data_IF_151462616103
#
_entry.id   IF_151462616103
#
_cell.length_a   1.000
_cell.length_b   1.000
_cell.length_c   1.000
_cell.angle_alpha   90.00
_cell.angle_beta   90.00
_cell.angle_gamma   90.00
#
_symmetry.space_group_name_H-M   'P 1'
#
loop_
_entity.id
_entity.type
_entity.pdbx_description
1 polymer ?
#
# COMPACT_ATOMS: atom_id res chain seq x y z
N UNK A 1 -0.66 -14.50 10.03
CA UNK A 1 -1.09 -14.69 11.24
C UNK A 1 -1.58 -13.25 11.27
N UNK A 2 -2.70 -13.35 11.90
CA UNK A 2 -3.89 -12.04 12.95
C UNK A 2 -3.31 -11.73 14.16
N UNK A 3 -2.62 -10.32 14.39
CA UNK A 3 -2.46 -9.87 15.87
C UNK A 3 -3.70 -8.32 15.80
N UNK A 4 -4.20 -8.81 17.39
CA UNK A 4 -4.82 -7.64 17.44
C UNK A 4 -4.54 -6.42 18.21
N UNK A 5 -4.50 -5.05 17.36
CA UNK A 5 -4.01 -3.98 18.07
C UNK A 5 -5.08 -3.59 19.42
N UNK A 6 -4.36 -3.20 20.57
CA UNK A 6 -5.58 -3.10 21.62
C UNK A 6 -5.87 -1.51 21.76
N UNK A 7 -5.77 -0.80 20.43
CA UNK A 7 -6.29 0.58 20.59
C UNK A 7 -5.13 2.04 21.10
N UNK A 8 -3.82 1.02 21.49
CA UNK A 8 -2.98 2.24 21.98
C UNK A 8 -1.45 1.43 21.21
N UNK A 9 -1.66 1.14 20.58
CA UNK A 9 -0.38 0.93 19.44
C UNK A 9 0.14 -0.42 19.67
N UNK A 10 -0.11 -1.13 20.84
CA UNK A 10 0.16 -2.40 21.46
C UNK A 10 -0.51 -3.81 20.67
N UNK A 11 0.30 -4.72 20.75
CA UNK A 11 0.04 -5.84 20.31
C UNK A 11 -0.14 -7.00 21.63
N UNK A 12 -0.89 -7.07 21.98
CA UNK A 12 -0.66 -7.66 23.35
C UNK A 12 -0.75 -9.70 23.00
N UNK A 13 -1.73 -10.18 22.37
CA UNK A 13 -1.64 -11.03 21.87
C UNK A 13 -0.05 -11.34 20.82
N UNK A 14 0.50 -10.64 20.51
CA UNK A 14 1.86 -11.49 20.04
C UNK A 14 2.67 -12.33 20.30
N UNK A 15 2.71 -13.32 19.45
CA UNK A 15 3.22 -14.59 19.57
C UNK A 15 1.80 -15.59 19.47
N UNK A 16 0.96 -15.09 20.04
CA UNK A 16 -0.16 -15.80 19.75
C UNK A 16 -0.58 -16.10 18.20
N UNK A 17 -0.56 -17.07 17.34
CA UNK A 17 -1.38 -17.31 16.55
C UNK A 17 -2.75 -17.66 16.25
N UNK A 18 -3.34 -16.67 15.87
CA UNK A 18 -4.87 -16.71 15.03
C UNK A 18 -4.95 -16.82 13.68
N UNK A 19 -4.72 -18.60 13.30
CA UNK A 19 -5.28 -18.56 12.45
C UNK A 19 -6.23 -18.66 11.57
N UNK A 20 -6.84 -18.70 10.06
CA UNK A 20 -8.12 -18.75 9.96
C UNK A 20 -7.81 -20.20 10.06
N UNK A 21 -8.83 -20.90 10.78
CA UNK A 21 -9.40 -22.17 11.22
C UNK A 21 -10.10 -22.71 11.00
N UNK A 22 -10.83 -22.22 9.17
CA UNK A 22 -11.30 -23.65 8.83
C UNK A 22 -11.13 -24.82 8.86
N UNK A 23 -9.69 -25.52 9.21
CA UNK A 23 -9.14 -26.75 9.32
C UNK A 23 -8.82 -27.03 8.18
N UNK A 24 -8.70 -25.87 6.71
CA UNK A 24 -8.09 -26.55 5.65
C UNK A 24 -6.69 -25.58 5.58
N UNK A 25 -5.64 -25.95 5.72
CA UNK A 25 -4.30 -25.25 5.57
C UNK A 25 -4.13 -24.46 4.29
N UNK A 26 -3.93 -23.35 4.08
CA UNK A 26 -3.63 -23.26 2.76
C UNK A 26 -2.43 -24.43 2.76
N UNK A 27 -2.15 -25.27 1.58
CA UNK A 27 -1.68 -26.47 1.78
C UNK A 27 -0.33 -26.27 1.04
N UNK A 28 0.58 -27.18 1.03
CA UNK A 28 1.95 -27.23 0.62
C UNK A 28 2.41 -26.77 -0.65
N UNK A 29 0.68 -26.55 -1.85
CA UNK A 29 1.15 -26.09 -3.21
C UNK A 29 0.54 -24.78 -3.29
N UNK A 30 -0.03 -23.95 -1.78
CA UNK A 30 -0.36 -22.72 -2.06
C UNK A 30 0.66 -21.76 -1.32
N UNK A 31 0.61 -20.69 -1.96
CA UNK A 31 0.73 -19.76 -2.31
C UNK A 31 0.18 -18.18 -1.89
N UNK A 32 0.11 -17.63 -1.06
CA UNK A 32 -0.61 -16.44 -0.32
C UNK A 32 0.30 -15.36 -1.04
N UNK A 33 -0.13 -14.62 -1.26
CA UNK A 33 1.01 -13.42 -1.67
C UNK A 33 0.47 -11.84 -1.83
N UNK A 34 -1.07 -11.39 -1.47
CA UNK A 34 -1.73 -10.43 -1.86
C UNK A 34 -3.08 -10.47 -0.55
N UNK A 35 -2.85 -9.61 0.52
CA UNK A 35 -4.03 -9.82 1.56
C UNK A 35 -4.69 -8.21 1.60
N UNK A 36 -5.87 -8.25 1.66
CA UNK A 36 -6.65 -7.01 1.80
C UNK A 36 -7.80 -7.32 3.38
N UNK A 37 -8.27 -6.62 3.87
CA UNK A 37 -9.59 -6.40 4.27
C UNK A 37 -10.56 -5.77 4.20
N UNK A 38 -11.40 -6.03 4.44
CA UNK A 38 -12.73 -5.74 4.02
C UNK A 38 -14.04 -6.04 4.56
N UNK A 39 -15.09 -5.22 4.63
CA UNK A 39 -16.22 -5.78 4.66
C UNK A 39 -17.42 -6.97 3.95
N UNK A 40 -16.74 -8.01 3.77
CA UNK A 40 -17.44 -8.87 2.16
C UNK A 40 -18.70 -9.52 2.57
N UNK A 41 -19.10 -9.99 4.16
CA UNK A 41 -19.98 -10.56 4.03
C UNK A 41 -20.98 -9.90 5.00
N UNK A 42 -21.19 -8.49 4.79
CA UNK A 42 -21.88 -7.48 5.13
C UNK A 42 -21.26 -5.98 6.16
N UNK A 43 -21.69 -5.12 6.25
CA UNK A 43 -20.72 -3.75 6.67
C UNK A 43 -20.36 -3.51 7.96
N UNK A 44 -19.81 -4.97 8.99
CA UNK A 44 -19.74 -4.59 10.33
C UNK A 44 -18.44 -5.10 10.80
N UNK A 45 -18.21 -6.15 9.85
CA UNK A 45 -16.80 -6.81 10.51
C UNK A 45 -15.94 -6.86 9.17
N UNK A 46 -14.60 -6.16 9.47
CA UNK A 46 -13.52 -6.42 8.66
C UNK A 46 -13.03 -8.14 8.01
N UNK A 47 -13.71 -8.44 7.35
CA UNK A 47 -13.46 -10.05 6.58
C UNK A 47 -12.29 -9.93 5.90
N UNK A 48 -11.29 -11.16 5.76
CA UNK A 48 -10.20 -11.38 5.10
C UNK A 48 -10.35 -11.77 3.66
N UNK A 49 -9.42 -10.85 2.85
CA UNK A 49 -9.43 -11.63 1.18
C UNK A 49 -7.85 -11.78 1.20
N UNK A 50 -7.69 -13.07 0.79
CA UNK A 50 -6.28 -13.52 0.71
C UNK A 50 -6.27 -14.33 -0.90
N UNK A 51 -5.24 -13.07 -1.40
CA UNK A 51 -5.05 -13.90 -3.04
C UNK A 51 -3.88 -14.83 -3.13
N UNK A 52 -3.73 -16.19 -3.52
CA UNK A 52 -3.08 -17.23 -3.78
C UNK A 52 -2.91 -17.24 -5.26
N UNK A 53 -1.55 -16.79 -5.40
CA UNK A 53 -0.40 -17.23 -7.03
C UNK A 53 -0.45 -18.51 -7.15
N UNK A 54 -0.56 -19.58 -6.61
CA UNK A 54 -0.55 -20.87 -7.47
C UNK A 54 -1.94 -21.14 -7.13
N UNK A 55 -2.87 -21.65 -6.53
CA UNK A 55 -4.36 -21.91 -6.77
C UNK A 55 -4.73 -20.95 -7.42
N UNK A 56 -4.33 -20.43 -7.99
CA UNK A 56 -4.93 -18.89 -9.22
C UNK A 56 -6.48 -18.65 -8.45
N UNK A 57 -6.36 -18.47 -7.59
CA UNK A 57 -7.81 -18.13 -6.49
C UNK A 57 -7.71 -16.86 -5.49
N UNK A 58 -9.08 -16.03 -5.07
CA UNK A 58 -8.71 -15.61 -3.98
C UNK A 58 -9.65 -16.30 -3.25
N UNK A 59 -9.23 -15.93 -2.06
CA UNK A 59 -10.36 -16.68 -0.39
C UNK A 59 -10.80 -15.68 -0.03
N UNK A 60 -12.28 -15.86 0.13
CA UNK A 60 -12.60 -14.90 1.09
C UNK A 60 -13.26 -15.62 2.77
N UNK A 61 -12.82 -15.06 3.74
CA UNK A 61 -12.69 -15.47 4.89
C UNK A 61 -13.27 -14.51 6.22
N UNK A 62 -14.65 -15.15 6.32
CA UNK A 62 -15.20 -14.12 7.37
C UNK A 62 -14.88 -13.97 8.84
N UNK A 63 -14.71 -12.77 9.34
CA UNK A 63 -14.71 -12.40 10.38
C UNK A 63 -15.99 -12.95 11.62
N UNK A 64 -15.57 -13.66 12.51
CA UNK A 64 -16.85 -13.93 13.94
C UNK A 64 -17.07 -12.87 14.71
N UNK A 65 -16.01 -11.45 14.20
CA UNK A 65 -16.40 -10.38 15.01
C UNK A 65 -15.52 -10.03 16.35
N UNK A 66 -14.89 -11.51 16.71
CA UNK A 66 -13.49 -11.48 17.13
C UNK A 66 -12.06 -11.50 16.88
N UNK A 67 -11.88 -10.99 15.45
CA UNK A 67 -10.65 -11.32 15.20
C UNK A 67 -10.29 -12.79 14.76
N UNK A 68 -11.65 -13.64 14.78
CA UNK A 68 -11.27 -15.33 14.20
C UNK A 68 -12.06 -15.31 12.84
N UNK A 69 -11.39 -16.20 11.89
CA UNK A 69 -11.84 -16.42 10.59
C UNK A 69 -12.01 -17.97 10.12
N UNK A 70 -12.66 -18.75 11.43
CA UNK A 70 -13.01 -20.23 11.03
C UNK A 70 -14.36 -20.44 11.01
N UNK A 71 -15.32 -19.66 10.50
CA UNK A 71 -16.65 -19.73 10.11
C UNK A 71 -16.41 -20.18 8.51
N UNK A 72 -17.33 -18.56 7.92
CA UNK A 72 -17.29 -18.50 6.53
C UNK A 72 -16.35 -18.79 5.38
N UNK A 73 -16.13 -19.46 4.23
CA UNK A 73 -14.97 -19.39 3.46
C UNK A 73 -15.48 -19.69 2.31
N UNK A 74 -15.12 -18.35 1.34
CA UNK A 74 -15.63 -18.93 -0.26
C UNK A 74 -14.04 -18.74 -0.64
N UNK A 75 -13.97 -19.86 -1.87
CA UNK A 75 -13.04 -19.65 -2.67
C UNK A 75 -13.31 -19.49 -4.26
N UNK A 76 -12.91 -18.10 -4.78
CA UNK A 76 -12.70 -18.10 -6.25
C UNK A 76 -11.82 -17.53 -7.04
N UNK A 77 -12.04 -19.39 -8.08
CA UNK A 77 -10.75 -19.51 -8.72
C UNK A 77 -10.87 -18.52 -9.81
N UNK A 78 -10.19 -17.61 -10.32
CA UNK A 78 -10.10 -16.22 -11.20
C UNK A 78 -9.16 -17.32 -12.62
N UNK A 79 -8.15 -18.70 -12.36
CA UNK A 79 -7.95 -18.87 -13.75
C UNK A 79 -6.33 -17.98 -14.21
N UNK A 80 -5.95 -17.05 -13.01
CA UNK A 80 -4.26 -16.05 -13.68
C UNK A 80 -3.98 -16.16 -12.53
N UNK A 81 -2.51 -16.34 -12.57
CA UNK A 81 -1.42 -16.30 -11.04
C UNK A 81 -1.65 -14.74 -10.90
N UNK A 82 -1.88 -14.34 -10.28
CA UNK A 82 -2.27 -13.38 -9.25
C UNK A 82 -1.12 -12.73 -8.58
N UNK A 83 -1.07 -11.17 -8.38
CA UNK A 83 -0.20 -10.66 -7.69
C UNK A 83 0.15 -9.75 -6.24
N UNK A 84 -1.68 -9.15 -6.82
CA UNK A 84 -2.16 -7.79 -6.24
C UNK A 84 -3.66 -7.95 -5.92
N UNK A 85 -4.32 -7.87 -4.93
CA UNK A 85 -5.68 -7.14 -4.54
C UNK A 85 -6.17 -6.15 -3.83
N UNK A 86 -7.24 -5.65 -4.18
CA UNK A 86 -7.72 -4.16 -3.77
C UNK A 86 -8.96 -4.71 -3.43
N UNK A 87 -9.67 -3.97 -2.50
CA UNK A 87 -10.82 -4.34 -2.07
C UNK A 87 -11.93 -2.98 -2.02
N UNK A 88 -12.71 -2.54 -2.21
CA UNK A 88 -13.37 -1.30 -3.05
C UNK A 88 -14.86 -1.80 -3.55
N UNK A 89 -15.78 -0.54 -2.85
CA UNK A 89 -17.17 -0.56 -3.78
C UNK A 89 -16.43 -0.11 -5.22
N UNK A 90 -16.98 -0.94 -6.19
CA UNK A 90 -16.15 0.01 -7.93
C UNK A 90 -17.65 -0.26 -8.77
N UNK A 91 -19.17 -0.34 -8.48
CA UNK A 91 -19.95 -0.03 -9.06
C UNK A 91 -21.01 0.93 -8.21
N UNK A 92 -20.48 1.31 -7.24
CA UNK A 92 -21.22 2.12 -6.01
C UNK A 92 -22.61 1.92 -5.70
N UNK A 93 -22.90 0.48 -5.55
CA UNK A 93 -23.83 -0.08 -4.68
C UNK A 93 -24.20 -0.35 -3.52
N UNK A 94 -23.14 -0.13 -2.84
CA UNK A 94 -22.37 -0.33 -0.87
C UNK A 94 -21.76 -0.96 -0.64
N UNK A 95 -21.71 -2.75 -1.36
CA UNK A 95 -20.99 -3.58 -1.28
C UNK A 95 -19.47 -3.43 -1.72
N UNK A 96 -18.81 -3.72 -0.77
CA UNK A 96 -17.33 -4.04 -1.26
C UNK A 96 -17.27 -5.28 -2.23
N UNK A 97 -16.19 -4.58 -3.76
CA UNK A 97 -15.96 -5.93 -4.71
C UNK A 97 -14.48 -5.83 -4.62
N UNK A 98 -13.90 -6.67 -5.35
CA UNK A 98 -12.61 -7.01 -5.42
C UNK A 98 -11.98 -6.51 -7.02
N UNK A 99 -10.80 -5.90 -7.02
CA UNK A 99 -10.03 -5.85 -8.31
C UNK A 99 -8.91 -6.77 -8.26
N UNK A 100 -8.38 -7.58 -8.88
CA UNK A 100 -7.28 -8.03 -8.94
C UNK A 100 -6.19 -8.36 -9.96
N UNK A 101 -5.12 -8.29 -9.45
CA UNK A 101 -4.18 -7.94 -10.81
C UNK A 101 -4.04 -9.54 -11.41
N UNK A 102 -3.54 -9.62 -12.58
CA UNK A 102 -3.41 -11.50 -13.55
C UNK A 102 -2.21 -11.82 -13.45
N UNK A 103 -1.30 -10.62 -12.77
CA UNK A 103 0.06 -10.67 -13.04
C UNK A 103 1.01 -11.03 -13.62
N UNK A 104 2.17 -10.90 -13.62
CA UNK A 104 3.49 -10.65 -14.76
C UNK A 104 3.16 -11.22 -15.87
N UNK A 105 2.64 -12.40 -16.17
CA UNK A 105 2.46 -12.98 -17.56
C UNK A 105 1.01 -12.87 -18.07
N UNK A 106 0.42 -11.65 -17.65
CA UNK A 106 -1.18 -11.33 -18.22
C UNK A 106 -0.90 -10.04 -18.84
N UNK A 107 -1.83 -9.89 -19.37
CA UNK A 107 -2.23 -8.06 -19.55
C UNK A 107 -3.52 -7.93 -19.21
N UNK A 108 -3.87 -8.27 -18.13
CA UNK A 108 -5.37 -8.24 -17.82
C UNK A 108 -5.60 -7.99 -16.48
N UNK A 109 -6.49 -7.25 -15.79
CA UNK A 109 -7.06 -7.33 -14.71
C UNK A 109 -8.34 -8.41 -14.40
N UNK A 110 -8.65 -8.25 -13.16
CA UNK A 110 -9.95 -9.48 -12.79
C UNK A 110 -10.72 -8.34 -12.08
N UNK A 111 -11.90 -8.04 -12.17
CA UNK A 111 -13.31 -7.81 -11.22
C UNK A 111 -13.73 -8.67 -10.54
N UNK A 112 -14.42 -8.55 -9.45
CA UNK A 112 -15.01 -9.58 -9.13
C UNK A 112 -16.16 -8.36 -8.31
N UNK A 113 -17.46 -8.72 -8.45
CA UNK A 113 -18.54 -7.62 -8.16
C UNK A 113 -19.36 -8.46 -6.54
N UNK A 114 -19.61 -8.30 -6.13
CA UNK A 114 -19.59 -8.64 -4.54
C UNK A 114 -21.59 -8.50 -4.77
N UNK A 115 -22.74 -9.54 -4.00
CA UNK A 115 -23.61 -9.15 -3.91
C UNK A 115 -24.30 -8.60 -2.32
N UNK A 116 -22.94 -8.53 -1.76
CA UNK A 116 -23.23 -7.87 -0.47
C UNK A 116 -23.67 -9.35 0.70
N UNK A 117 -23.44 -10.19 0.26
CA UNK A 117 -23.32 -11.31 1.15
C UNK A 117 -22.79 -12.15 0.60
N UNK A 118 -20.79 -12.05 0.10
CA UNK A 118 -19.80 -12.23 -0.16
C UNK A 118 -19.80 -13.05 -1.30
N UNK A 119 -20.98 -13.30 -2.20
CA UNK A 119 -20.98 -14.30 -2.82
C UNK A 119 -20.97 -13.04 -4.36
N UNK A 120 -19.89 -13.29 -4.85
CA UNK A 120 -18.87 -12.76 -6.22
C UNK A 120 -19.47 -13.23 -7.50
N UNK A 121 -20.14 -12.36 -7.96
CA UNK A 121 -21.17 -12.15 -9.53
C UNK A 121 -20.47 -11.59 -10.70
N UNK A 122 -20.58 -11.66 -11.73
CA UNK A 122 -19.92 -10.98 -13.00
C UNK A 122 -18.29 -10.83 -12.61
N UNK A 123 -17.42 -11.43 -13.79
CA UNK A 123 -16.41 -11.27 -14.30
C UNK A 123 -15.67 -10.61 -14.91
N UNK A 124 -15.37 -9.24 -14.98
CA UNK A 124 -15.21 -8.23 -15.73
C UNK A 124 -12.90 -8.51 -16.11
N UNK A 125 -13.08 -8.84 -17.22
CA UNK A 125 -11.24 -8.96 -17.42
C UNK A 125 -11.49 -8.08 -17.83
N UNK A 126 -10.46 -7.03 -17.59
CA UNK A 126 -10.18 -5.87 -18.39
C UNK A 126 -8.56 -5.81 -18.96
N UNK A 127 -8.74 -5.39 -20.17
CA UNK A 127 -6.88 -5.50 -20.48
C UNK A 127 -6.46 -4.14 -20.24
N UNK A 128 -4.91 -4.04 -19.84
CA UNK A 128 -4.08 -3.47 -19.39
C UNK A 128 -2.35 -3.94 -20.13
N UNK A 129 -1.49 -2.61 -19.48
CA UNK A 129 -0.47 -3.25 -20.39
C UNK A 129 0.30 -4.23 -20.00
N UNK A 130 1.44 -4.13 -20.34
CA UNK A 130 2.37 -5.85 -20.12
C UNK A 130 2.32 -5.79 -18.71
N UNK A 131 2.22 -6.94 -17.74
CA UNK A 131 2.98 -7.65 -16.64
C UNK A 131 2.56 -6.94 -15.57
N UNK A 132 0.75 -6.53 -15.33
CA UNK A 132 0.25 -5.78 -14.03
C UNK A 132 0.50 -6.48 -13.07
N UNK A 133 1.00 -5.85 -11.81
CA UNK A 133 1.98 -6.46 -10.43
C UNK A 133 0.95 -5.86 -9.29
N UNK A 134 0.49 -4.84 -9.38
CA UNK A 134 0.43 -3.76 -8.42
C UNK A 134 -0.83 -2.93 -8.67
N UNK A 135 -1.67 -2.76 -7.65
CA UNK A 135 -3.22 -2.04 -8.07
C UNK A 135 -3.35 -0.70 -6.43
N UNK A 136 -3.86 0.20 -7.26
CA UNK A 136 -4.48 1.06 -6.31
C UNK A 136 -5.69 1.93 -6.97
N UNK A 137 -6.61 2.19 -5.70
CA UNK A 137 -8.02 2.69 -6.11
C UNK A 137 -8.13 4.28 -5.61
N UNK A 138 -9.22 5.09 -5.91
CA UNK A 138 -9.33 6.09 -5.64
C UNK A 138 -10.25 7.06 -6.68
N UNK A 139 -10.87 8.16 -6.22
CA UNK A 139 -11.25 9.08 -6.91
C UNK A 139 -10.54 10.04 -7.84
N UNK A 140 -10.22 9.39 -9.11
CA UNK A 140 -8.64 10.38 -9.87
C UNK A 140 -9.79 11.68 -10.59
N UNK A 141 -11.08 11.82 -10.78
CA UNK A 141 -11.74 12.45 -11.68
C UNK A 141 -13.21 13.25 -10.66
N UNK A 142 -12.92 12.81 -9.52
CA UNK A 142 -13.85 13.69 -8.45
C UNK A 142 -15.38 13.40 -9.05
N UNK A 143 -15.81 12.53 -10.04
CA UNK A 143 -16.87 12.20 -10.21
C UNK A 143 -17.71 11.34 -9.34
N UNK A 144 -17.28 10.91 -8.07
CA UNK A 144 -17.70 10.10 -7.02
C UNK A 144 -17.62 9.17 -6.79
N UNK A 145 -17.27 8.32 -7.91
CA UNK A 145 -16.65 6.54 -8.34
C UNK A 145 -15.70 6.62 -8.58
N UNK A 146 -15.18 5.19 -8.21
CA UNK A 146 -13.66 4.79 -7.81
C UNK A 146 -13.27 3.94 -8.93
N UNK A 147 -11.94 4.90 -9.70
CA UNK A 147 -11.12 4.86 -10.46
C UNK A 147 -10.07 3.49 -9.65
N UNK A 148 -9.14 2.93 -11.05
CA UNK A 148 -8.30 2.20 -10.55
C UNK A 148 -6.89 2.76 -11.57
N UNK A 149 -5.72 2.34 -10.71
CA UNK A 149 -4.36 2.83 -11.45
C UNK A 149 -4.14 1.19 -10.97
N UNK A 150 -3.43 0.88 -12.49
CA UNK A 150 -2.45 -0.12 -12.16
C UNK A 150 -0.99 -0.50 -12.44
N UNK A 151 -0.29 -0.78 -11.88
CA UNK A 151 1.21 -0.74 -12.39
C UNK A 151 1.82 -1.52 -13.43
N UNK A 152 2.32 -1.34 -14.40
CA UNK A 152 2.45 -2.45 -15.73
C UNK A 152 4.01 -2.72 -15.76
N UNK A 153 4.85 -3.57 -14.81
CA UNK A 153 5.61 -4.13 -14.84
C UNK A 153 6.96 -4.22 -15.83
N UNK A 154 6.39 -4.62 -16.80
CA UNK A 154 7.20 -5.18 -18.31
C UNK A 154 6.80 -3.87 -19.81
N UNK A 155 5.72 -3.03 -19.33
CA UNK A 155 5.83 -2.17 -19.87
C UNK A 155 6.68 -0.77 -19.67
N UNK A 156 6.81 -0.91 -18.07
CA UNK A 156 6.93 0.53 -17.14
C UNK A 156 5.83 1.56 -17.68
N UNK A 157 5.15 1.35 -17.10
CA UNK A 157 3.65 2.09 -17.21
C UNK A 157 2.72 1.59 -16.36
N UNK A 158 2.07 3.09 -16.20
CA UNK A 158 0.72 2.83 -15.33
C UNK A 158 -0.31 2.61 -16.34
N UNK A 159 -1.57 1.66 -15.80
CA UNK A 159 -2.50 2.29 -16.79
C UNK A 159 -3.70 2.80 -15.81
N UNK A 160 -4.43 3.99 -16.17
CA UNK A 160 -5.96 4.59 -15.58
C UNK A 160 -6.61 3.86 -16.07
N UNK A 161 -7.91 3.55 -14.99
CA UNK A 161 -8.76 2.97 -15.19
C UNK A 161 -10.03 3.88 -14.54
N UNK A 162 -10.51 4.50 -15.48
CA UNK A 162 -12.21 5.78 -15.28
C UNK A 162 -13.19 4.54 -15.16
N UNK A 163 -13.97 4.46 -14.46
CA UNK A 163 -15.45 4.48 -14.02
C UNK A 163 -16.25 5.02 -14.84
N UNK A 164 -17.02 4.30 -15.30
CA UNK A 164 -18.18 4.50 -16.01
C UNK A 164 -19.44 4.65 -15.22
N UNK A 165 -19.45 4.78 -14.27
CA UNK A 165 -20.64 5.01 -13.01
C UNK A 165 -21.31 3.92 -13.33
N UNK A 166 -21.38 2.94 -14.12
CA UNK A 166 -22.20 1.64 -14.16
C UNK A 166 -21.34 0.43 -13.72
N UNK A 167 -20.15 0.62 -13.03
CA UNK A 167 -18.98 -0.53 -12.57
C UNK A 167 -18.27 -1.04 -13.92
N UNK A 168 -18.48 -0.25 -14.84
CA UNK A 168 -17.45 -0.60 -15.87
C UNK A 168 -16.50 0.35 -15.99
N UNK A 169 -15.40 -0.07 -16.79
CA UNK A 169 -13.98 0.78 -16.95
C UNK A 169 -13.73 1.24 -18.32
N UNK A 170 -13.15 2.52 -18.50
CA UNK A 170 -12.42 2.56 -20.14
C UNK A 170 -10.85 3.32 -19.25
N UNK A 171 -10.13 2.98 -20.42
CA UNK A 171 -8.48 2.99 -20.31
C UNK A 171 -8.54 4.76 -20.27
N UNK A 172 -8.59 5.22 -19.13
CA UNK A 172 -8.08 6.88 -19.33
C UNK A 172 -6.40 7.47 -19.84
N UNK A 173 -5.37 6.21 -19.37
CA UNK A 173 -4.51 6.65 -19.91
C UNK A 173 -3.26 5.65 -19.89
N UNK A 174 -2.39 5.52 -20.89
CA UNK A 174 -1.13 4.83 -20.34
C UNK A 174 0.16 5.84 -20.11
N UNK A 175 0.51 5.61 -18.67
CA UNK A 175 1.32 7.05 -18.19
C UNK A 175 3.02 5.99 -18.29
N UNK A 176 3.89 6.69 -18.78
CA UNK A 176 5.50 5.45 -19.19
C UNK A 176 5.65 6.31 -17.48
N UNK A 177 6.45 5.37 -16.79
CA UNK A 177 6.67 5.80 -15.33
C UNK A 177 8.37 5.02 -15.64
N UNK A 178 9.53 4.93 -14.28
CA UNK A 178 10.88 4.44 -14.46
C UNK A 178 10.68 2.73 -14.15
N UNK A 179 11.69 2.40 -14.58
CA UNK A 179 11.94 0.75 -15.33
C UNK A 179 11.20 0.00 -13.97
N UNK A 180 10.44 -0.96 -14.52
CA UNK A 180 9.98 -2.27 -13.71
C UNK A 180 9.30 -1.17 -12.12
N UNK A 181 8.17 -0.76 -12.33
CA UNK A 181 6.91 -0.55 -11.37
C UNK A 181 6.77 -1.61 -10.58
N UNK A 182 6.74 -1.75 -9.67
CA UNK A 182 6.06 -3.18 -9.11
C UNK A 182 5.03 -2.60 -7.66
N UNK A 183 4.93 -1.63 -7.25
CA UNK A 183 4.15 -1.34 -6.28
C UNK A 183 3.62 0.52 -6.66
N UNK A 184 2.10 0.46 -5.86
CA UNK A 184 1.36 2.04 -6.00
C UNK A 184 1.20 2.63 -5.40
N UNK A 185 0.88 3.72 -4.60
CA UNK A 185 0.51 4.15 -3.73
C UNK A 185 -0.41 5.82 -3.98
N UNK A 186 -1.30 5.95 -3.58
CA UNK A 186 -2.25 6.94 -3.91
C UNK A 186 -2.68 7.55 -3.11
N UNK A 187 -2.52 9.14 -2.85
CA UNK A 187 -2.43 10.03 -1.82
C UNK A 187 -2.27 11.62 -2.84
N UNK A 188 -2.90 12.31 -2.07
CA UNK A 188 -2.96 14.20 -1.88
C UNK A 188 -1.53 14.70 -1.74
N UNK A 189 -0.38 14.91 -2.88
CA UNK A 189 0.48 15.31 -2.84
C UNK A 189 0.68 16.96 -2.46
N UNK A 190 0.41 17.80 -2.88
CA UNK A 190 0.31 19.20 -3.02
C UNK A 190 -1.20 19.53 -2.04
N UNK A 191 -1.56 18.82 -1.51
CA UNK A 191 -3.10 19.41 -0.65
C UNK A 191 -4.69 20.10 -1.81
N UNK A 192 -4.33 20.22 -2.92
CA UNK A 192 -5.09 20.70 -3.79
C UNK A 192 -6.26 19.99 -3.84
N UNK A 193 -6.65 18.66 -3.20
CA UNK A 193 -7.50 17.87 -3.00
C UNK A 193 -7.81 16.72 -4.16
N UNK A 194 -7.14 16.30 -4.95
CA UNK A 194 -6.79 15.39 -6.15
C UNK A 194 -6.19 14.68 -5.97
N UNK A 195 -6.39 12.68 -5.78
CA UNK A 195 -5.05 12.17 -6.05
C UNK A 195 -4.09 12.01 -6.48
N UNK A 196 -2.95 12.20 -6.31
CA UNK A 196 -1.43 11.62 -7.28
C UNK A 196 -1.83 10.63 -6.95
N UNK A 197 -0.32 9.75 -7.88
CA UNK A 197 0.30 8.44 -7.42
C UNK A 197 1.62 8.84 -7.49
N UNK A 198 2.15 8.02 -6.31
CA UNK A 198 3.20 7.20 -6.20
C UNK A 198 3.83 5.88 -6.89
N UNK A 199 4.79 5.59 -7.96
CA UNK A 199 4.93 4.27 -8.41
C UNK A 199 6.63 4.40 -8.28
N UNK A 200 6.85 2.52 -7.48
CA UNK A 200 7.94 2.35 -7.06
C UNK A 200 8.61 1.89 -8.21
N UNK A 201 9.61 2.07 -8.52
CA UNK A 201 10.34 1.33 -9.56
C UNK A 201 11.80 0.83 -9.82
N UNK A 202 11.39 -0.52 -9.62
CA UNK A 202 12.99 -1.19 -9.19
C UNK A 202 13.75 -1.35 -9.80
N UNK A 203 13.72 -0.74 -10.98
CA UNK A 203 14.96 -0.61 -12.25
C UNK A 203 15.66 0.35 -12.26
N UNK A 204 14.63 1.58 -11.48
CA UNK A 204 15.12 3.12 -12.09
C UNK A 204 15.98 3.52 -10.53
N UNK A 205 15.39 2.05 -9.48
CA UNK A 205 16.05 2.68 -8.17
C UNK A 205 15.89 3.56 -7.40
N UNK A 206 14.37 4.30 -8.20
CA UNK A 206 13.80 5.46 -7.64
C UNK A 206 12.24 5.55 -7.10
N UNK A 207 11.03 6.10 -7.25
CA UNK A 207 9.61 6.52 -7.44
C UNK A 207 9.91 7.47 -8.57
N UNK A 208 8.77 7.28 -9.30
CA UNK A 208 7.71 8.04 -10.16
C UNK A 208 6.65 8.52 -8.86
N UNK A 209 6.71 10.14 -9.80
CA UNK A 209 5.64 10.72 -9.34
C UNK A 209 4.52 11.30 -10.35
N UNK A 210 3.33 11.09 -10.43
CA UNK A 210 2.36 11.54 -11.43
C UNK A 210 1.22 12.13 -10.63
N UNK A 211 1.54 13.29 -10.88
CA UNK A 211 0.33 14.20 -10.51
C UNK A 211 -1.07 14.26 -11.39
N UNK A 212 -2.12 14.55 -10.91
CA UNK A 212 -3.80 14.46 -11.27
C UNK A 212 -4.19 16.28 -11.19
N UNK A 213 -4.54 16.45 -12.45
CA UNK A 213 -5.58 17.44 -12.20
C UNK A 213 -6.92 18.09 -11.63
N UNK A 214 -7.44 16.70 -11.09
CA UNK A 214 -8.81 16.14 -10.67
C UNK A 214 -9.76 16.07 -11.47
N UNK A 215 -9.27 15.95 -13.18
CA UNK A 215 -10.14 15.20 -14.25
C UNK A 215 -9.28 14.24 -14.90
N UNK A 216 -8.97 13.26 -13.96
CA UNK A 216 -8.43 11.72 -14.57
C UNK A 216 -7.15 11.88 -15.16
N UNK A 217 -6.61 12.87 -15.41
CA UNK A 217 -5.57 13.61 -16.43
C UNK A 217 -4.42 13.62 -15.93
N UNK A 218 -3.22 12.49 -15.57
CA UNK A 218 -1.92 12.50 -14.99
C UNK A 218 -0.85 12.98 -16.04
N UNK A 219 0.43 13.81 -15.07
CA UNK A 219 1.31 14.08 -15.39
C UNK A 219 2.39 14.04 -14.76
N UNK A 220 3.62 13.99 -15.20
CA UNK A 220 4.84 13.30 -14.53
C UNK A 220 5.12 14.42 -13.56
N UNK A 221 5.23 14.23 -12.27
CA UNK A 221 6.05 15.40 -11.32
C UNK A 221 7.47 15.32 -11.10
N UNK A 222 8.00 16.09 -10.56
CA UNK A 222 9.24 16.28 -10.06
C UNK A 222 9.74 15.27 -9.18
N UNK A 223 10.57 13.88 -9.19
CA UNK A 223 10.80 13.09 -8.78
C UNK A 223 11.91 13.30 -7.42
N UNK A 224 11.54 12.33 -6.33
CA UNK A 224 12.16 12.67 -5.47
C UNK A 224 13.44 12.40 -5.98
N UNK A 225 14.72 12.15 -4.51
CA UNK A 225 16.10 11.65 -5.18
C UNK A 225 15.85 10.43 -4.96
N UNK A 226 16.96 9.74 -5.70
CA UNK A 226 16.86 8.27 -6.25
C UNK A 226 16.95 7.79 -4.83
N UNK A 227 16.32 6.66 -4.65
CA UNK A 227 15.97 5.81 -3.41
C UNK A 227 17.75 5.41 -3.60
N UNK A 228 18.29 5.09 -3.76
CA UNK A 228 19.47 3.92 -3.47
C UNK A 228 19.15 2.33 -3.49
N UNK A 229 17.94 2.33 -3.16
CA UNK A 229 17.00 0.95 -3.30
C UNK A 229 16.55 0.39 -4.81
N UNK A 230 16.71 -1.02 -4.74
CA UNK A 230 15.67 -0.98 -5.02
C UNK A 230 13.92 -1.69 -4.73
N UNK A 231 13.33 -0.55 -4.85
CA UNK A 231 12.31 -0.83 -4.26
C UNK A 231 11.24 -1.51 -4.52
N UNK A 232 10.51 -2.38 -3.32
CA UNK A 232 9.64 -2.98 -3.95
C UNK A 232 8.39 -2.35 -3.59
N UNK A 233 8.06 -1.42 -2.46
CA UNK A 233 6.72 -1.40 -1.97
C UNK A 233 7.08 0.06 -1.60
N UNK A 234 5.68 1.29 -2.21
CA UNK A 234 5.59 2.20 -1.40
C UNK A 234 4.49 2.62 -0.88
N UNK A 235 4.13 3.20 0.09
CA UNK A 235 3.08 3.49 0.81
C UNK A 235 3.19 5.58 1.27
N UNK A 236 2.02 6.22 1.11
CA UNK A 236 1.61 7.69 1.12
C UNK A 236 0.97 7.67 2.50
N UNK A 237 1.11 8.86 3.36
CA UNK A 237 0.02 9.01 4.22
C UNK A 237 0.96 10.29 5.26
N UNK A 238 -0.05 10.54 6.14
CA UNK A 238 0.24 11.82 6.77
C UNK A 238 1.58 11.50 7.89
N UNK A 239 2.37 11.38 8.02
CA UNK A 239 3.85 11.11 8.85
C UNK A 239 4.25 12.22 9.53
N UNK A 240 4.06 13.75 8.85
CA UNK A 240 4.44 14.52 9.53
C UNK A 240 3.39 15.27 9.96
N UNK A 241 3.09 16.35 10.80
CA UNK A 241 1.90 16.68 11.60
C UNK A 241 1.34 18.09 10.62
N UNK A 242 1.55 17.95 9.80
CA UNK A 242 1.13 19.24 8.65
C UNK A 242 0.19 18.43 7.89
N UNK A 243 -0.06 19.18 6.79
CA UNK A 243 -0.99 18.85 5.30
C UNK A 243 -1.12 17.52 4.31
N UNK A 244 0.72 17.52 4.29
CA UNK A 244 1.06 17.25 3.23
C UNK A 244 1.47 15.91 3.10
N UNK A 245 1.05 15.00 2.57
CA UNK A 245 0.82 13.29 2.94
C UNK A 245 2.84 12.86 2.51
N UNK A 246 3.29 12.29 2.77
CA UNK A 246 4.92 11.75 3.09
C UNK A 246 4.62 10.44 2.33
N UNK A 247 6.01 9.83 1.98
CA UNK A 247 6.48 8.88 1.39
C UNK A 247 7.21 7.67 2.13
N UNK A 248 6.80 6.72 2.61
CA UNK A 248 8.01 5.81 3.00
C UNK A 248 7.72 5.11 2.20
N UNK A 249 9.39 4.10 1.43
CA UNK A 249 10.00 3.25 0.55
C UNK A 249 10.81 2.13 0.96
N UNK A 250 10.09 1.01 0.53
CA UNK A 250 10.82 -0.01 1.38
C UNK A 250 11.38 -0.92 -0.42
N UNK A 251 12.36 -1.55 0.13
CA UNK A 251 12.89 -1.90 -1.02
C UNK A 251 13.94 -3.39 -0.12
N UNK A 252 15.01 -3.64 -1.49
CA UNK A 252 16.16 -4.75 -1.60
C UNK A 252 17.21 -3.67 -0.83
N UNK A 253 17.68 -3.72 0.46
CA UNK A 253 18.58 -2.95 1.70
C UNK A 253 18.13 -2.99 2.64
N UNK A 254 19.06 -3.16 3.70
CA UNK A 254 18.89 -2.91 4.68
C UNK A 254 18.15 -1.87 5.57
N UNK A 255 17.83 -1.12 5.24
CA UNK A 255 17.06 0.37 5.51
C UNK A 255 15.83 0.42 4.51
N UNK A 256 14.99 1.35 4.95
CA UNK A 256 13.88 2.23 4.69
C UNK A 256 14.25 3.58 3.75
N UNK A 257 13.53 4.09 2.98
CA UNK A 257 13.67 5.52 2.86
C UNK A 257 12.47 6.40 2.94
N UNK A 258 12.38 7.74 3.81
CA UNK A 258 11.34 8.30 4.26
C UNK A 258 11.81 9.64 3.40
N UNK A 259 10.62 10.17 2.97
CA UNK A 259 10.64 11.29 1.88
C UNK A 259 9.93 12.10 2.92
N UNK A 260 9.90 13.06 3.46
CA UNK A 260 9.02 14.10 4.23
C UNK A 260 8.75 15.49 2.74
N UNK A 261 7.55 15.30 2.60
CA UNK A 261 6.96 16.20 1.35
C UNK A 261 6.95 17.68 2.50
N UNK A 262 7.60 18.47 1.61
CA UNK A 262 7.88 20.26 2.06
C UNK A 262 7.42 20.79 1.74
N UNK A 263 6.77 20.78 0.55
CA UNK A 263 6.06 21.79 -0.49
C UNK A 263 5.11 21.57 -1.43
N UNK A 264 4.54 19.87 -1.80
CA UNK A 264 3.92 19.10 -2.97
C UNK A 264 5.03 18.81 -3.98
N UNK A 265 6.39 19.61 -3.66
CA UNK A 265 6.92 19.48 -4.88
C UNK A 265 8.61 19.09 -4.76
N UNK A 266 9.14 19.22 -3.45
CA UNK A 266 10.14 19.39 -3.02
C UNK A 266 9.64 18.35 -1.16
N UNK A 267 10.86 16.90 -2.33
CA UNK A 267 11.15 16.06 -0.76
C UNK A 267 11.98 15.64 -0.01
N UNK A 268 12.25 16.10 1.09
CA UNK A 268 13.40 15.60 2.21
C UNK A 268 13.57 14.59 2.28
N UNK A 269 15.30 13.53 1.78
CA UNK A 269 14.87 12.56 2.18
C UNK A 269 15.47 11.97 3.50
N UNK A 270 14.96 11.09 4.20
CA UNK A 270 15.38 10.26 5.28
C UNK A 270 16.25 8.66 5.33
N UNK A 271 16.98 8.24 5.74
CA UNK A 271 16.96 6.49 5.84
C UNK A 271 17.25 6.49 7.20
N UNK A 272 16.41 4.98 6.75
CA UNK A 272 16.18 4.66 8.35
C UNK A 272 16.69 3.29 7.93
N UNK A 273 17.64 2.94 9.36
CA UNK A 273 17.92 1.21 9.30
C UNK A 273 16.76 0.66 9.88
N UNK A 274 16.46 -0.75 9.46
CA UNK A 274 15.60 -1.23 9.02
C UNK A 274 16.59 -3.16 10.08
N UNK A 275 17.99 -3.05 9.39
CA UNK A 275 18.86 -4.64 9.75
C UNK A 275 18.09 -5.58 8.80
N UNK A 276 16.94 -5.51 7.92
CA UNK A 276 16.66 -6.28 6.93
C UNK A 276 16.24 -6.11 5.43
N UNK A 277 15.88 -6.47 4.89
CA UNK A 277 15.29 -6.50 3.39
C UNK A 277 13.71 -6.29 3.65
N UNK A 278 12.85 -5.05 3.03
CA UNK A 278 11.40 -5.20 2.98
C UNK A 278 10.98 -5.48 2.08
N UNK A 279 9.96 -6.52 2.47
CA UNK A 279 8.81 -6.86 1.40
C UNK A 279 7.39 -5.42 1.12
N UNK A 280 7.12 -5.04 2.61
CA UNK A 280 5.81 -4.50 2.26
C UNK A 280 6.13 -3.53 3.42
N UNK A 281 5.48 -2.23 2.94
CA UNK A 281 5.40 -1.35 4.25
C UNK A 281 4.03 -0.77 3.97
N UNK A 282 3.22 -0.22 5.73
CA UNK A 282 2.11 0.06 5.84
C UNK A 282 2.21 1.09 6.49
N UNK A 283 1.46 2.29 6.25
CA UNK A 283 0.76 3.37 7.29
C UNK A 283 -0.60 3.56 8.05
N UNK A 284 -0.32 3.54 9.24
CA UNK A 284 -1.68 3.93 9.58
C UNK A 284 -1.55 4.16 11.29
N UNK A 285 -2.15 5.01 11.29
CA UNK A 285 -2.42 5.86 12.81
C UNK A 285 -2.48 4.27 14.00
N UNK A 286 -1.56 3.61 14.60
CA UNK A 286 -2.49 2.63 15.77
C UNK A 286 -2.46 2.96 17.12
N UNK A 287 -2.53 4.69 17.34
CA UNK A 287 -2.45 4.72 19.03
C UNK A 287 -3.47 6.18 19.16
N UNK A 288 -4.27 6.48 17.94
CA UNK A 288 -4.64 7.56 17.83
C UNK A 288 -4.83 9.19 18.09
N UNK A 289 -3.30 9.16 17.71
CA UNK A 289 -2.69 10.70 17.50
C UNK A 289 -2.64 11.12 16.41
N UNK A 290 -3.48 11.17 15.44
CA UNK A 290 -3.15 11.53 14.51
C UNK A 290 -2.37 11.78 13.13
N UNK A 291 -0.57 11.19 13.68
CA UNK A 291 -0.39 10.48 12.44
C UNK A 291 0.00 9.23 12.23
N UNK A 292 0.26 8.69 11.51
CA UNK A 292 0.58 7.89 10.88
C UNK A 292 1.65 6.74 11.60
N UNK A 293 1.54 5.97 12.03
CA UNK A 293 2.52 4.83 12.26
C UNK A 293 3.02 3.94 11.17
N UNK A 294 4.03 3.01 11.01
CA UNK A 294 5.10 2.66 10.42
C UNK A 294 4.48 1.16 10.74
N UNK A 295 4.29 0.34 9.60
CA UNK A 295 4.49 -1.24 9.77
C UNK A 295 5.53 -1.90 8.88
N UNK A 296 6.71 -2.52 8.88
CA UNK A 296 7.19 -2.79 7.82
C UNK A 296 7.76 -4.18 8.24
N UNK A 297 7.29 -5.28 6.52
CA UNK A 297 7.25 -6.48 6.76
C UNK A 297 9.01 -6.72 5.83
N UNK A 298 8.93 -7.87 6.55
CA UNK A 298 10.52 -8.51 5.64
C UNK A 298 10.59 -9.63 4.56
N UNK A 299 11.31 -9.41 4.08
CA UNK A 299 11.26 -9.89 2.58
C UNK A 299 12.00 -11.30 2.67
N UNK A 300 12.94 -11.57 3.68
CA UNK A 300 14.05 -12.40 3.94
C UNK A 300 13.98 -13.27 5.28
N UNK A 301 13.37 -12.76 6.91
CA UNK A 301 13.10 -13.42 7.53
C UNK A 301 11.72 -13.56 8.83
N UNK A 302 10.63 -13.72 7.92
CA UNK A 302 9.18 -13.76 8.68
C UNK A 302 8.89 -12.32 9.42
N UNK A 303 9.68 -11.51 9.73
CA UNK A 303 9.88 -10.46 10.70
C UNK A 303 8.79 -9.47 10.18
N UNK A 304 7.73 -8.99 11.02
CA UNK A 304 7.01 -7.91 11.41
C UNK A 304 7.45 -6.87 12.23
N UNK A 305 8.27 -5.44 11.65
CA UNK A 305 8.35 -4.75 12.77
C UNK A 305 7.32 -3.35 12.83
N UNK A 306 6.84 -2.92 14.14
CA UNK A 306 6.02 -2.07 14.22
C UNK A 306 6.92 -0.56 14.20
N UNK A 307 7.01 0.83 13.91
CA UNK A 307 7.51 1.75 14.39
C UNK A 307 6.37 3.05 14.67
N UNK A 308 6.51 3.01 16.20
CA UNK A 308 5.84 3.88 16.53
C UNK A 308 6.25 5.98 16.38
N UNK A 309 5.02 6.36 15.72
CA UNK A 309 5.62 7.77 15.42
C UNK A 309 4.84 8.64 16.69
N UNK A 310 5.50 9.06 17.23
CA UNK A 310 5.52 9.65 18.82
C UNK A 310 4.72 11.51 17.98
N UNK A 311 5.13 11.71 17.11
CA UNK A 311 5.12 13.04 16.61
C UNK A 311 3.21 13.16 17.21
N UNK A 312 2.74 14.51 17.79
CA UNK A 312 1.72 14.59 18.03
C UNK A 312 1.53 16.30 17.27
N UNK A 313 -0.06 16.02 16.69
CA UNK A 313 -0.32 17.89 16.00
C UNK A 313 -0.12 19.00 16.73
N UNK A 314 0.53 20.09 16.24
CA UNK A 314 0.74 20.79 15.04
C UNK A 314 1.80 21.68 15.22
N UNK A 315 2.55 21.86 14.13
CA UNK A 315 3.51 23.27 13.76
C UNK A 315 3.23 23.64 12.42
N UNK A 316 2.62 23.97 12.13
CA UNK A 316 2.63 24.88 10.45
C UNK A 316 3.72 26.33 10.53
N UNK A 317 4.06 26.77 9.43
CA UNK A 317 4.34 25.93 7.94
C UNK A 317 6.07 25.67 7.65
N UNK A 318 5.93 25.33 6.84
CA UNK A 318 7.52 24.40 7.12
C UNK A 318 8.88 25.35 7.52
N UNK A 319 9.36 24.95 8.46
CA UNK A 319 10.57 26.20 9.06
C UNK A 319 11.82 25.54 8.43
N UNK A 320 13.17 26.01 7.51
CA UNK A 320 14.03 25.67 7.23
C UNK A 320 15.14 25.61 8.71
N UNK A 321 15.82 24.06 8.38
CA UNK A 321 16.24 23.44 9.66
C UNK A 321 17.32 24.07 9.82
N UNK A 322 16.90 24.73 11.54
CA UNK A 322 17.82 25.43 12.24
C UNK A 322 19.46 24.66 12.34
N UNK A 323 20.82 25.41 12.07
CA UNK A 323 21.83 24.89 12.01
C UNK A 323 21.82 23.86 12.95
N UNK A 324 22.41 22.95 13.38
CA UNK A 324 22.62 21.94 14.14
C UNK A 324 24.15 22.23 13.91
N UNK A 325 25.02 22.91 14.81
CA UNK A 325 26.61 22.83 15.06
C UNK A 325 26.73 21.65 15.93
N UNK A 326 27.76 20.60 15.48
CA UNK A 326 27.96 19.48 15.83
C UNK A 326 29.68 19.95 17.26
N UNK A 327 29.41 19.45 18.24
CA UNK A 327 31.13 19.53 19.20
C UNK A 327 31.33 18.55 19.80
N UNK A 328 31.94 17.76 19.07
CA UNK A 328 32.91 16.78 20.03
C UNK A 328 33.30 15.69 19.12
N UNK A 329 34.61 15.49 18.44
CA UNK A 329 34.95 14.42 17.72
C UNK A 329 36.06 13.97 18.48
N UNK A 330 35.82 12.93 19.28
CA UNK A 330 37.23 11.82 19.42
C UNK A 330 36.46 10.21 18.94
N UNK A 331 37.66 10.17 18.25
CA UNK A 331 37.50 8.37 17.50
C UNK A 331 37.93 7.92 18.85
N UNK A 332 36.97 6.89 19.11
CA UNK A 332 37.69 5.31 19.51
C UNK A 332 36.77 3.99 19.09
N UNK A 333 37.37 2.93 18.70
CA UNK A 333 36.54 2.25 17.86
C UNK A 333 35.88 1.72 18.78
N UNK A 334 34.56 1.61 19.13
CA UNK A 334 33.34 0.73 19.60
C UNK A 334 31.59 1.26 20.27
N UNK A 335 31.51 2.63 19.78
CA UNK A 335 30.10 3.57 20.28
C UNK A 335 29.50 3.66 19.24
N UNK A 336 28.03 3.17 19.79
CA UNK A 336 26.88 3.56 18.97
C UNK A 336 26.75 4.92 19.05
N UNK A 337 26.44 5.59 18.40
CA UNK A 337 25.85 7.03 18.05
C UNK A 337 24.60 7.19 18.57
N UNK A 338 24.13 7.06 20.12
CA UNK A 338 23.27 7.53 20.39
C UNK A 338 22.55 9.28 19.95
N UNK A 339 21.54 9.01 19.29
CA UNK A 339 20.65 10.28 19.22
C UNK A 339 19.71 10.20 20.23
N UNK A 340 19.98 10.95 20.91
CA UNK A 340 18.70 11.43 21.68
C UNK A 340 18.11 13.04 21.48
N UNK A 341 16.46 13.31 20.81
CA UNK A 341 15.97 14.32 21.18
C UNK A 341 15.21 14.79 22.32
N UNK A 342 14.89 15.30 23.07
CA UNK A 342 13.66 15.49 24.51
C UNK A 342 13.07 16.44 23.52
N UNK A 343 11.39 16.36 22.86
CA UNK A 343 10.57 17.79 22.81
C UNK A 343 10.40 17.93 24.16
N UNK A 344 10.64 19.47 23.92
CA UNK A 344 9.06 20.25 25.00
C UNK A 344 7.64 19.99 24.50
#
# INVERSE_FOLDING_TARGET
>A
HVMLNDGAGTFPDAGRRVYPNDGSAYGSWAQPIAVAAAPIFGMTAMDLIIGDRVARSVSLLANDGTGRFDGRREDIFIGHQLSDVVAVDLDADGDVDIAVANGPNTDTITLLYNDGQGSMSARAVLPVQTGPVALAAGHFDADGYIDLVVANRFSNSLTILINDRNGTFFIGGHHAVGISPLDVAVFDMDADGDLDIAASTAGSRSISLMRNDGLGSFQAAAAPQSTNLRPVAVAADGMTADILNDLVVGGRGDFLVFFENVDGTLFERQDVDTGFPIRDVHLVDLDDNRVSDLIVLSADSARVRVYHNRLVGRKVPPRPPALVTATDVRRDLGGSIVITWEDG
#
